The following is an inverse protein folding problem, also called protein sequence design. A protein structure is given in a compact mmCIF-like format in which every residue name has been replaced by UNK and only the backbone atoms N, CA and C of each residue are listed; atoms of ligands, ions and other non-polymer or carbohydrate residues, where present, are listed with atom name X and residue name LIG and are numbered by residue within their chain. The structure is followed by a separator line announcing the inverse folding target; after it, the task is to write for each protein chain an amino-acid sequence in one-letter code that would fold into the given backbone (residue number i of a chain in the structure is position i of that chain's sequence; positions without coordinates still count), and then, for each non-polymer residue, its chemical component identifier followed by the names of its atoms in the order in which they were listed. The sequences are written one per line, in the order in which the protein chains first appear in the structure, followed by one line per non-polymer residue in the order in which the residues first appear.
data_IF_750327071552
#
_entry.id   IF_750327071552
#
_cell.length_a   1.000
_cell.length_b   1.000
_cell.length_c   1.000
_cell.angle_alpha   90.00
_cell.angle_beta   90.00
_cell.angle_gamma   90.00
#
_symmetry.space_group_name_H-M   'P 1'
#
loop_
_entity.id
_entity.type
_entity.pdbx_description
1 polymer ?
#
# COMPACT_ATOMS: atom_id res chain seq x y z
N UNK A 1 14.00 8.47 15.42
CA UNK A 1 13.39 9.15 14.43
C UNK A 1 11.64 9.20 14.43
N UNK A 2 11.32 10.50 15.50
CA UNK A 2 10.00 10.22 15.60
C UNK A 2 9.14 10.64 13.93
N UNK A 3 7.92 9.43 13.50
CA UNK A 3 7.43 9.67 12.47
C UNK A 3 5.23 9.94 12.86
N UNK A 4 5.39 10.43 12.19
CA UNK A 4 3.66 10.33 12.17
C UNK A 4 3.31 9.54 10.97
N UNK A 5 1.85 8.93 10.92
CA UNK A 5 1.76 7.77 10.11
C UNK A 5 0.05 7.97 10.19
N UNK A 6 -0.22 8.38 8.81
CA UNK A 6 -2.06 8.08 8.49
C UNK A 6 -2.25 7.07 7.16
N UNK A 7 -3.81 6.97 7.14
CA UNK A 7 -4.27 6.05 6.14
C UNK A 7 -3.70 4.41 6.40
N UNK A 8 -4.45 4.46 7.84
CA UNK A 8 -4.27 3.01 8.29
C UNK A 8 -5.59 2.30 7.67
N UNK A 9 -6.48 2.78 6.86
CA UNK A 9 -7.67 1.64 6.29
C UNK A 9 -7.63 0.97 5.06
N UNK A 10 -5.79 0.83 4.83
CA UNK A 10 -5.84 -0.16 3.85
C UNK A 10 -4.36 -0.89 4.40
N UNK A 11 -4.20 -1.68 3.84
CA UNK A 11 -3.24 -2.75 4.01
C UNK A 11 -1.89 -2.50 4.33
N UNK A 12 -1.11 -2.07 3.56
CA UNK A 12 0.24 -1.16 3.75
C UNK A 12 0.32 0.38 5.11
N UNK A 13 -0.62 0.57 4.86
CA UNK A 13 -1.08 1.50 5.96
C UNK A 13 -0.92 0.73 7.17
N UNK A 14 -1.84 -0.41 7.31
CA UNK A 14 -1.97 -0.90 9.04
C UNK A 14 -0.22 -1.67 8.83
N UNK A 15 0.06 -2.29 7.91
CA UNK A 15 1.48 -3.50 8.48
C UNK A 15 2.46 -1.94 8.64
N UNK A 16 2.13 -0.80 8.06
CA UNK A 16 3.49 0.14 8.93
C UNK A 16 3.81 0.10 10.18
N UNK A 17 2.80 -0.05 10.84
CA UNK A 17 2.97 -0.15 12.51
C UNK A 17 3.49 -1.04 13.25
N UNK A 18 3.15 -2.31 12.74
CA UNK A 18 4.43 -3.37 12.83
C UNK A 18 5.84 -3.18 12.16
N UNK A 19 5.67 -2.98 10.96
CA UNK A 19 6.74 -3.04 10.17
C UNK A 19 8.02 -1.95 10.03
N UNK A 20 7.53 -0.73 9.90
CA UNK A 20 8.44 0.44 10.37
C UNK A 20 8.76 0.97 11.53
N UNK A 21 7.53 0.27 12.99
CA UNK A 21 8.39 0.60 14.05
C UNK A 21 9.69 -0.19 14.19
N UNK A 22 11.16 0.78 14.52
CA UNK A 22 12.29 0.04 15.26
C UNK A 22 12.86 0.61 16.32
N UNK A 23 14.62 0.22 16.69
CA UNK A 23 15.20 1.06 17.96
C UNK A 23 15.40 2.89 17.25
N UNK A 24 15.45 2.73 15.93
CA UNK A 24 15.59 3.90 15.38
C UNK A 24 14.18 4.70 15.18
N UNK A 25 13.37 4.15 14.32
CA UNK A 25 12.24 5.00 14.23
C UNK A 25 10.89 4.04 15.47
N UNK A 26 10.44 5.44 16.02
CA UNK A 26 8.98 5.43 16.75
C UNK A 26 8.15 6.14 16.40
N UNK A 27 6.96 5.37 15.94
CA UNK A 27 5.82 5.36 15.34
C UNK A 27 4.59 5.98 16.22
N UNK A 28 4.38 7.12 15.67
CA UNK A 28 2.69 7.94 16.61
C UNK A 28 1.86 7.58 14.83
N UNK A 29 0.27 7.61 15.28
CA UNK A 29 -0.30 6.75 13.80
C UNK A 29 -2.07 7.86 14.37
N UNK A 30 -2.78 7.85 13.12
CA UNK A 30 -3.87 8.63 13.40
C UNK A 30 -5.10 7.55 12.63
N UNK A 31 -5.84 7.60 13.50
CA UNK A 31 -7.17 6.57 12.86
C UNK A 31 -8.23 6.97 13.81
N UNK A 32 -9.12 6.86 12.41
CA UNK A 32 -10.37 7.85 12.70
C UNK A 32 -11.56 6.80 13.76
N UNK A 33 -11.26 5.69 13.72
CA UNK A 33 -11.82 4.97 15.27
C UNK A 33 -10.64 3.93 15.49
N UNK A 34 -10.85 3.77 16.49
CA UNK A 34 -8.98 3.16 17.38
C UNK A 34 -9.67 1.71 17.59
N UNK A 35 -11.20 1.72 18.25
CA UNK A 35 -11.20 0.14 18.53
C UNK A 35 -12.04 -0.59 17.21
N UNK A 36 -12.37 -0.07 16.09
CA UNK A 36 -12.52 -0.94 14.86
C UNK A 36 -11.36 -1.29 14.52
N UNK A 37 -10.00 -0.38 14.25
CA UNK A 37 -8.90 -0.16 13.59
C UNK A 37 -8.21 -2.06 15.26
N UNK A 38 -8.14 -1.36 15.84
CA UNK A 38 -7.81 -2.56 17.02
C UNK A 38 -7.95 -3.98 16.76
N UNK A 39 -9.21 -4.17 16.73
CA UNK A 39 -9.95 -5.28 15.95
C UNK A 39 -9.67 -5.86 15.02
N UNK A 40 -8.75 -5.11 13.26
CA UNK A 40 -7.64 -5.75 12.30
C UNK A 40 -6.59 -6.01 12.47
N UNK A 41 -6.10 -5.13 13.64
CA UNK A 41 -4.68 -5.79 13.60
C UNK A 41 -4.79 -7.02 14.47
N UNK A 42 -3.85 -8.07 14.37
CA UNK A 42 -3.40 -9.15 14.65
C UNK A 42 -2.28 -9.48 14.56
N UNK A 43 -1.35 -8.55 14.77
CA UNK A 43 0.10 -8.25 15.32
C UNK A 43 -0.32 -7.26 16.24
N UNK A 44 1.21 -7.40 17.32
CA UNK A 44 1.37 -6.72 18.35
C UNK A 44 1.94 -5.11 17.69
N UNK A 45 0.93 -4.16 18.56
CA UNK A 45 1.53 -2.31 17.77
C UNK A 45 2.71 -2.22 18.84
N UNK A 46 3.82 -1.59 17.71
CA UNK A 46 5.06 -1.28 18.21
C UNK A 46 4.75 0.57 17.63
N UNK A 47 3.39 1.00 18.38
CA UNK A 47 2.83 2.68 17.81
C UNK A 47 2.32 2.77 18.62
N UNK A 48 2.07 4.04 18.96
CA UNK A 48 1.03 5.25 19.84
C UNK A 48 0.60 5.40 18.76
N UNK A 49 -1.18 5.09 18.65
CA UNK A 49 -2.36 5.25 18.37
C UNK A 49 -3.18 5.96 18.46
N UNK A 50 -3.89 7.39 18.02
CA UNK A 50 -4.76 8.13 17.96
C UNK A 50 -5.70 8.05 17.35
N UNK A 51 -6.59 8.39 18.34
CA UNK A 51 -8.38 8.16 17.61
C UNK A 51 -8.39 10.05 16.85
N UNK A 52 -8.83 10.23 15.57
CA UNK A 52 -9.17 11.33 15.06
C UNK A 52 -9.62 11.21 13.60
N UNK A 53 -10.42 12.18 12.96
CA UNK A 53 -11.01 12.42 11.71
C UNK A 53 -9.96 13.40 11.05
N UNK A 54 -9.86 12.87 10.55
CA UNK A 54 -8.46 14.16 9.35
C UNK A 54 -9.53 15.10 8.37
N UNK A 55 -10.62 14.71 8.09
CA UNK A 55 -11.70 14.88 7.14
C UNK A 55 -12.74 15.85 7.96
N UNK A 56 -12.73 15.65 9.14
CA UNK A 56 -13.35 16.90 9.72
C UNK A 56 -12.65 17.91 10.58
N UNK A 57 -11.43 17.57 10.74
CA UNK A 57 -9.93 18.61 11.34
C UNK A 57 -10.10 18.58 13.10
N UNK A 58 -11.21 17.45 13.21
CA UNK A 58 -11.52 16.56 14.30
C UNK A 58 -10.51 16.23 15.08
N UNK A 59 -9.96 16.29 16.76
CA UNK A 59 -9.32 15.74 16.86
C UNK A 59 -8.10 16.46 18.20
N UNK A 60 -8.23 16.72 19.07
CA UNK A 60 -6.76 16.79 20.03
C UNK A 60 -5.87 15.95 20.44
N UNK A 61 -5.29 16.23 19.07
CA UNK A 61 -3.80 15.00 19.25
C UNK A 61 -2.72 15.38 19.81
N UNK A 62 -2.48 14.86 21.27
CA UNK A 62 -1.60 15.02 22.00
C UNK A 62 -0.53 14.93 21.83
N UNK A 63 0.51 15.11 20.72
CA UNK A 63 1.43 15.02 19.66
C UNK A 63 2.24 16.34 20.22
N UNK A 64 1.78 17.39 21.22
CA UNK A 64 2.69 18.52 21.53
C UNK A 64 3.86 17.96 22.91
N UNK A 65 5.30 18.79 22.04
CA UNK A 65 6.58 18.07 22.64
C UNK A 65 6.88 17.01 21.91
N UNK A 66 6.18 16.33 20.98
CA UNK A 66 6.96 15.35 19.89
C UNK A 66 7.96 16.16 18.47
N UNK A 67 9.21 15.70 18.46
CA UNK A 67 10.16 16.05 17.52
C UNK A 67 9.66 15.32 16.48
N UNK A 68 8.82 15.70 15.67
CA UNK A 68 8.32 14.92 14.41
C UNK A 68 9.38 15.19 13.24
N UNK A 69 10.05 13.68 12.42
CA UNK A 69 11.21 14.44 11.53
C UNK A 69 10.30 14.38 10.24
N UNK A 70 9.28 13.34 9.91
CA UNK A 70 8.46 13.21 8.89
C UNK A 70 6.71 12.79 9.03
N UNK A 71 6.35 13.08 8.04
CA UNK A 71 4.66 12.38 8.21
C UNK A 71 4.47 11.62 6.89
N UNK A 72 4.16 10.37 7.29
CA UNK A 72 4.07 9.28 6.27
C UNK A 72 2.32 9.62 6.22
N UNK A 73 1.67 9.84 4.79
CA UNK A 73 0.38 9.30 4.38
C UNK A 73 0.02 8.11 3.75
N UNK A 74 -0.56 7.51 3.78
CA UNK A 74 -1.07 6.59 3.01
C UNK A 74 -2.42 7.04 2.28
N UNK A 75 -2.45 7.25 1.14
CA UNK A 75 -3.68 7.26 0.22
C UNK A 75 -5.17 6.99 0.84
N UNK A 76 -5.95 7.58 1.56
CA UNK A 76 -7.29 7.15 1.93
C UNK A 76 -8.56 6.67 1.62
N UNK A 77 -8.23 7.28 0.23
CA UNK A 77 -9.60 7.18 -0.61
C UNK A 77 -9.31 5.86 -1.56
N UNK A 78 -11.06 5.54 -1.59
CA UNK A 78 -10.80 4.54 -3.18
C UNK A 78 -10.11 4.54 -4.19
N UNK A 79 -10.63 5.97 -4.68
CA UNK A 79 -9.71 6.45 -5.81
C UNK A 79 -9.21 7.91 -6.00
N UNK A 80 -8.42 8.47 -6.42
CA UNK A 80 -8.09 9.99 -6.76
C UNK A 80 -8.60 10.18 -7.88
N UNK A 81 -9.22 9.22 -8.98
CA UNK A 81 -10.15 9.04 -10.10
C UNK A 81 -11.46 9.95 -10.03
N UNK A 82 -11.99 9.74 -8.59
CA UNK A 82 -13.60 10.47 -8.38
C UNK A 82 -13.25 11.85 -7.66
N UNK A 83 -14.37 12.47 -8.09
CA UNK A 83 -14.05 14.18 -7.60
C UNK A 83 -14.48 14.14 -6.54
N UNK A 84 -15.73 13.21 -5.97
CA UNK A 84 -15.77 13.73 -4.08
C UNK A 84 -14.52 13.04 -3.78
N UNK A 85 -13.89 11.62 -3.78
CA UNK A 85 -13.07 11.12 -3.54
C UNK A 85 -11.55 12.08 -3.42
N UNK A 86 -11.36 12.75 -4.18
CA UNK A 86 -10.11 13.75 -4.76
C UNK A 86 -10.29 14.70 -3.37
N UNK A 87 -11.49 15.17 -3.46
CA UNK A 87 -11.83 16.73 -2.41
C UNK A 87 -11.61 15.89 -1.36
N UNK A 88 -12.49 14.97 -0.79
CA UNK A 88 -12.18 14.31 1.00
C UNK A 88 -10.49 14.15 1.14
N UNK A 89 -9.63 13.49 0.20
CA UNK A 89 -8.43 13.31 0.04
C UNK A 89 -7.24 14.40 0.25
N UNK A 90 -7.94 15.59 -0.13
CA UNK A 90 -7.45 16.65 -0.06
C UNK A 90 -7.37 17.52 1.46
N UNK A 91 -8.57 17.11 1.60
CA UNK A 91 -9.12 18.01 3.26
C UNK A 91 -8.28 16.87 3.89
N UNK A 92 -8.41 15.64 4.18
CA UNK A 92 -7.81 14.94 5.11
C UNK A 92 -6.27 15.46 5.15
N UNK A 93 -5.59 15.45 3.46
CA UNK A 93 -4.44 15.35 3.38
C UNK A 93 -3.66 17.42 4.05
N UNK A 94 -4.39 18.12 3.95
CA UNK A 94 -4.46 19.41 4.68
C UNK A 94 -4.27 19.54 5.89
N UNK A 95 -4.96 18.54 6.74
CA UNK A 95 -5.14 18.50 7.86
C UNK A 95 -4.31 17.77 8.18
N UNK A 96 -4.11 16.95 8.09
CA UNK A 96 -2.47 15.88 8.24
C UNK A 96 -1.24 16.96 7.97
N UNK A 97 -0.70 18.00 7.19
CA UNK A 97 -0.05 18.74 7.10
C UNK A 97 0.28 19.69 7.98
N UNK A 98 -1.03 20.25 8.13
CA UNK A 98 -1.41 21.31 9.79
C UNK A 98 -0.87 20.70 10.99
N UNK A 99 -1.42 19.91 11.29
CA UNK A 99 -0.65 18.53 12.25
C UNK A 99 0.85 18.62 12.48
N UNK A 100 1.45 18.34 11.33
CA UNK A 100 2.64 18.31 11.26
C UNK A 100 3.73 19.62 11.67
N UNK A 101 2.98 21.12 10.85
CA UNK A 101 3.15 22.02 10.95
C UNK A 101 3.80 22.61 12.39
N UNK A 102 1.88 22.33 13.26
CA UNK A 102 1.89 22.54 14.66
C UNK A 102 3.30 21.57 15.69
N UNK A 103 3.87 20.87 15.29
CA UNK A 103 4.87 19.69 15.61
C UNK A 103 6.05 19.85 15.08
N UNK A 104 6.72 21.40 14.38
CA UNK A 104 7.81 21.70 13.34
C UNK A 104 8.02 20.74 12.50
N UNK A 105 7.03 19.86 11.82
CA UNK A 105 7.63 18.82 11.02
C UNK A 105 7.12 19.70 9.69
N UNK A 106 8.62 20.07 8.77
CA UNK A 106 7.87 20.33 7.29
C UNK A 106 8.17 19.08 6.25
N UNK A 107 8.64 17.78 6.63
CA UNK A 107 8.72 16.68 5.78
C UNK A 107 7.69 15.62 5.72
N UNK A 108 6.94 15.92 4.24
CA UNK A 108 5.79 14.80 4.14
C UNK A 108 6.09 13.79 2.87
N UNK A 109 5.78 12.14 3.01
CA UNK A 109 6.03 11.38 2.59
C UNK A 109 4.79 10.77 1.71
N UNK A 110 4.01 11.56 0.81
CA UNK A 110 2.41 10.70 0.31
C UNK A 110 2.39 9.50 -0.23
N UNK A 111 1.96 8.26 -0.04
CA UNK A 111 1.90 7.37 -0.63
C UNK A 111 0.57 7.10 -1.15
N UNK A 112 0.70 7.20 -2.66
CA UNK A 112 -0.61 6.27 -3.39
C UNK A 112 0.14 5.79 -4.64
N UNK A 113 -0.92 4.49 -5.03
CA UNK A 113 -1.12 3.70 -6.06
C UNK A 113 -0.55 3.77 -7.41
N UNK A 114 0.44 3.17 -7.53
CA UNK A 114 0.69 3.26 -8.94
C UNK A 114 -0.43 4.35 -10.43
N UNK A 115 -1.44 3.51 -9.96
CA UNK A 115 -2.50 3.81 -11.02
C UNK A 115 -3.48 4.62 -10.84
N UNK A 116 -2.75 5.89 -10.06
CA UNK A 116 -3.28 6.37 -9.49
C UNK A 116 -2.80 8.02 -9.87
N UNK A 117 -1.77 7.63 -10.96
CA UNK A 117 -0.40 8.30 -10.98
C UNK A 117 -1.36 9.87 -11.89
N UNK A 118 -2.39 9.61 -12.67
CA UNK A 118 -3.02 10.77 -13.94
C UNK A 118 -3.54 11.41 -13.16
N UNK A 119 -3.46 10.96 -11.89
CA UNK A 119 -4.70 12.07 -10.91
C UNK A 119 -3.92 12.59 -9.51
N UNK A 120 -2.56 12.62 -9.82
CA UNK A 120 -1.78 13.41 -8.63
C UNK A 120 -1.63 14.74 -8.54
N UNK A 121 -1.55 15.34 -9.46
CA UNK A 121 -1.32 16.92 -9.73
C UNK A 121 -2.12 17.80 -8.59
N UNK A 122 -3.42 17.26 -8.44
CA UNK A 122 -4.58 18.00 -7.22
C UNK A 122 -3.62 18.14 -5.90
N UNK A 123 -2.94 16.93 -5.87
CA UNK A 123 -2.00 16.39 -4.16
C UNK A 123 -0.65 17.49 -4.49
N UNK A 124 -0.26 17.21 -5.58
CA UNK A 124 1.13 17.82 -5.86
C UNK A 124 1.13 19.03 -5.51
N UNK A 125 -0.25 20.27 -6.10
CA UNK A 125 0.01 21.24 -5.86
C UNK A 125 -0.41 21.78 -4.57
N UNK A 126 -1.20 20.97 -3.85
CA UNK A 126 -1.70 21.22 -2.85
C UNK A 126 0.01 21.11 -1.35
N UNK A 127 0.46 20.45 -1.89
CA UNK A 127 1.99 20.18 -1.41
C UNK A 127 2.81 21.19 -1.21
N UNK A 128 2.77 22.04 -2.62
CA UNK A 128 3.22 23.32 -3.04
C UNK A 128 3.05 24.76 -2.43
N UNK A 129 1.84 24.20 -2.53
CA UNK A 129 1.05 25.66 -1.87
C UNK A 129 1.42 25.37 -0.26
N UNK A 130 1.20 24.64 0.28
CA UNK A 130 1.79 24.90 1.66
C UNK A 130 2.85 24.71 1.92
N UNK A 131 3.84 24.76 1.23
CA UNK A 131 5.36 24.90 1.15
C UNK A 131 5.87 23.96 2.14
N UNK A 132 5.90 22.40 1.91
CA UNK A 132 6.43 21.51 2.46
C UNK A 132 6.93 20.87 1.49
N UNK A 133 8.06 20.00 2.33
CA UNK A 133 9.30 19.48 1.64
C UNK A 133 8.26 18.00 1.07
N UNK A 134 8.42 17.42 0.58
CA UNK A 134 7.65 16.13 0.32
C UNK A 134 8.45 15.17 -0.66
N UNK A 135 7.56 14.13 -0.81
CA UNK A 135 8.00 13.01 -1.83
C UNK A 135 6.63 12.46 -2.02
N UNK A 136 6.09 11.92 -3.28
CA UNK A 136 5.21 11.01 -3.36
C UNK A 136 5.38 10.24 -3.79
N UNK A 137 5.15 8.68 -3.38
CA UNK A 137 5.84 7.44 -3.95
C UNK A 137 4.45 6.92 -4.43
N UNK A 138 4.70 6.86 -5.69
CA UNK A 138 3.42 6.28 -6.46
C UNK A 138 4.01 4.41 -6.50
N UNK A 139 3.46 3.60 -5.32
CA UNK A 139 3.70 2.24 -5.26
C UNK A 139 3.19 1.37 -6.36
N UNK A 140 3.42 0.08 -6.70
CA UNK A 140 2.81 -1.01 -7.47
C UNK A 140 2.25 -1.81 -5.92
N UNK A 141 1.59 -2.63 -6.83
CA UNK A 141 0.79 -3.50 -5.77
C UNK A 141 1.70 -4.14 -4.75
N UNK A 142 1.36 -4.29 -3.29
CA UNK A 142 2.30 -4.98 -2.01
C UNK A 142 1.87 -6.21 -2.13
N UNK A 143 3.02 -7.24 -2.28
CA UNK A 143 2.10 -8.70 -2.01
C UNK A 143 2.76 -8.86 -0.42
N UNK A 144 2.51 -9.42 0.24
CA UNK A 144 2.39 -10.54 2.14
C UNK A 144 0.68 -10.33 2.50
N UNK A 145 1.36 -11.46 3.98
CA UNK A 145 0.48 -12.03 4.40
C UNK A 145 -0.97 -11.00 4.24
N UNK A 146 -1.90 -11.70 3.90
CA UNK A 146 -3.41 -10.73 3.76
C UNK A 146 -3.25 -9.67 3.24
N UNK A 147 -2.11 -9.65 2.52
CA UNK A 147 -2.57 -8.17 1.14
C UNK A 147 -3.71 -8.85 0.14
N UNK A 148 -3.89 -8.02 -0.51
CA UNK A 148 -5.02 -7.61 -1.34
C UNK A 148 -4.89 -8.89 -2.63
N UNK A 149 -3.76 -8.96 -3.09
CA UNK A 149 -3.35 -10.28 -4.10
C UNK A 149 -3.13 -11.50 -3.17
N UNK A 150 -2.61 -11.94 -1.82
CA UNK A 150 -2.68 -12.51 -1.46
C UNK A 150 -4.17 -13.39 -1.05
N UNK A 151 -4.69 -12.58 -0.60
CA UNK A 151 -6.24 -12.77 -0.31
C UNK A 151 -6.86 -13.70 -1.80
N UNK A 152 -6.42 -12.81 -2.82
CA UNK A 152 -7.58 -13.67 -3.80
C UNK A 152 -6.90 -14.90 -4.76
N UNK A 153 -5.53 -14.77 -4.61
CA UNK A 153 -4.50 -15.66 -5.04
C UNK A 153 -5.25 -17.18 -4.37
N UNK A 154 -5.27 -17.07 -2.46
CA UNK A 154 -5.56 -17.87 -1.97
C UNK A 154 -7.49 -18.30 -2.02
N UNK A 155 -8.00 -17.13 -2.25
CA UNK A 155 -9.55 -17.52 -2.68
C UNK A 155 -10.12 -18.21 -4.01
N UNK A 156 -9.20 -17.70 -4.89
CA UNK A 156 -8.90 -18.57 -6.22
C UNK A 156 -8.46 -19.68 -5.99
N UNK A 157 -7.62 -20.00 -5.59
CA UNK A 157 -6.46 -21.72 -5.26
C UNK A 157 -7.02 -22.53 -4.65
N UNK A 158 -7.83 -22.26 -3.51
CA UNK A 158 -8.83 -23.15 -2.43
C UNK A 158 -10.15 -23.60 -3.50
N UNK A 159 -9.90 -23.40 -4.78
CA UNK A 159 -10.86 -24.03 -5.48
C UNK A 159 -10.74 -24.99 -6.50
N UNK A 160 -11.83 -26.38 -6.75
CA UNK A 160 -11.38 -27.44 -7.57
C UNK A 160 -11.24 -27.16 -9.03
N UNK A 161 -11.95 -25.95 -9.68
CA UNK A 161 -12.07 -25.65 -10.43
C UNK A 161 -11.97 -23.99 -10.38
N UNK A 162 -10.92 -23.24 -11.11
CA UNK A 162 -10.41 -22.35 -11.60
C UNK A 162 -11.05 -21.78 -12.54
N UNK A 163 -11.54 -20.74 -12.71
CA UNK A 163 -11.76 -20.04 -14.21
C UNK A 163 -10.74 -18.86 -14.66
N UNK A 164 -10.21 -19.05 -15.69
CA UNK A 164 -9.40 -18.18 -16.26
C UNK A 164 -9.13 -17.72 -17.03
N UNK A 165 -8.81 -16.26 -17.80
CA UNK A 165 -8.55 -15.97 -19.03
C UNK A 165 -7.11 -15.12 -19.22
N UNK A 166 -6.47 -15.17 -20.29
CA UNK A 166 -5.39 -15.16 -20.78
C UNK A 166 -5.36 -13.63 -20.90
N UNK A 167 -6.46 -12.66 -20.72
CA UNK A 167 -6.18 -11.13 -20.76
C UNK A 167 -5.74 -11.03 -19.28
N UNK A 168 -6.24 -11.55 -17.96
CA UNK A 168 -5.58 -11.86 -16.82
C UNK A 168 -4.67 -12.05 -16.22
N UNK A 169 -4.43 -13.48 -17.04
CA UNK A 169 -3.33 -14.20 -16.40
C UNK A 169 -1.92 -13.46 -16.86
N UNK A 170 -2.02 -13.05 -17.85
CA UNK A 170 -0.67 -12.94 -18.60
C UNK A 170 -0.37 -11.23 -17.98
N UNK A 171 -1.36 -10.26 -17.70
CA UNK A 171 -1.30 -9.06 -17.17
C UNK A 171 0.03 -8.95 -16.27
N UNK A 172 1.30 -7.91 -16.86
CA UNK A 172 1.91 -7.60 -16.03
C UNK A 172 1.71 -6.84 -14.66
N UNK A 173 2.45 -7.73 -13.71
CA UNK A 173 2.40 -6.44 -12.51
C UNK A 173 4.01 -6.39 -12.15
N UNK A 174 4.48 -5.71 -11.36
CA UNK A 174 5.87 -4.77 -10.48
C UNK A 174 5.62 -5.44 -8.94
N UNK A 175 4.86 -6.57 -8.54
CA UNK A 175 5.18 -6.50 -7.14
C UNK A 175 5.92 -6.52 -6.30
N UNK A 176 5.90 -5.87 -4.92
CA UNK A 176 7.04 -5.50 -3.98
C UNK A 176 6.71 -6.46 -2.67
N UNK A 177 7.63 -6.60 -1.96
CA UNK A 177 7.10 -7.27 -0.81
C UNK A 177 6.87 -6.08 0.39
N UNK A 178 6.09 -6.58 1.41
CA UNK A 178 5.59 -5.34 2.39
C UNK A 178 6.83 -4.95 3.09
N UNK A 179 7.50 -5.94 3.84
CA UNK A 179 8.76 -5.90 4.60
C UNK A 179 9.97 -5.08 3.69
N UNK A 180 9.97 -4.68 2.60
CA UNK A 180 10.84 -4.78 1.50
C UNK A 180 10.81 -2.98 1.67
N UNK A 181 9.13 -3.05 1.06
CA UNK A 181 8.40 -1.70 1.40
C UNK A 181 8.96 -0.33 2.18
N UNK A 182 8.79 -1.19 3.31
CA UNK A 182 9.21 -0.41 4.44
C UNK A 182 10.74 -0.20 5.03
N UNK A 183 11.33 -1.02 4.31
CA UNK A 183 13.09 -1.22 4.45
C UNK A 183 13.26 0.07 3.66
N UNK A 184 12.95 0.25 2.51
CA UNK A 184 13.40 0.73 1.26
C UNK A 184 12.35 2.46 1.53
N UNK A 185 11.49 2.77 2.21
CA UNK A 185 10.92 4.25 2.69
C UNK A 185 11.99 4.64 3.69
N UNK A 186 12.05 3.70 4.96
CA UNK A 186 13.10 3.82 5.68
C UNK A 186 14.71 4.71 4.83
N UNK A 187 15.07 3.63 4.26
CA UNK A 187 16.27 4.48 3.59
C UNK A 187 16.24 5.54 3.15
N UNK A 188 14.81 5.51 2.48
CA UNK A 188 14.26 6.88 1.74
C UNK A 188 14.31 7.84 2.25
N UNK A 189 14.26 7.89 3.37
CA UNK A 189 13.79 8.83 4.44
C UNK A 189 15.30 10.17 4.60
N UNK A 190 16.29 8.96 4.62
CA UNK A 190 17.68 9.35 4.62
C UNK A 190 18.09 10.09 3.79
N UNK A 191 17.62 10.33 2.73
CA UNK A 191 18.65 10.37 1.53
C UNK A 191 17.74 11.63 1.04
N UNK A 192 18.14 13.17 1.08
CA UNK A 192 18.02 14.36 0.35
C UNK A 192 17.40 13.84 -0.75
N UNK A 193 18.33 13.60 -2.07
CA UNK A 193 17.94 13.59 -3.41
C UNK A 193 16.10 13.06 -3.71
N UNK A 194 15.67 12.64 -2.59
CA UNK A 194 14.09 12.63 -2.72
C UNK A 194 13.47 13.28 -2.05
N UNK A 195 13.53 14.73 -1.75
CA UNK A 195 12.74 15.88 -1.52
C UNK A 195 12.11 16.31 -2.76
N UNK A 196 11.18 16.83 -2.49
CA UNK A 196 10.80 17.48 -3.47
C UNK A 196 10.42 16.68 -5.40
N UNK A 197 10.13 15.29 -4.85
CA UNK A 197 10.06 14.57 -6.08
C UNK A 197 8.85 13.86 -6.04
N UNK A 198 8.66 13.30 -7.14
CA UNK A 198 7.79 11.70 -7.50
C UNK A 198 8.82 11.03 -8.13
N UNK A 199 8.17 9.67 -7.25
CA UNK A 199 8.83 8.63 -7.24
C UNK A 199 8.30 7.46 -7.54
N UNK A 200 8.52 6.59 -8.83
CA UNK A 200 7.36 5.49 -8.75
C UNK A 200 8.19 4.27 -8.23
N UNK A 201 7.43 3.18 -8.01
CA UNK A 201 8.38 1.94 -7.12
C UNK A 201 7.42 1.06 -7.74
N UNK A 202 8.67 0.10 -7.95
CA UNK A 202 8.34 -1.47 -8.48
C UNK A 202 8.77 -1.92 -7.83
N UNK A 203 8.54 -3.59 -7.54
CA UNK A 203 9.43 -5.19 -7.06
C UNK A 203 10.69 -4.95 -8.20
N UNK A 204 11.05 -5.95 -7.57
CA UNK A 204 12.68 -6.57 -8.44
C UNK A 204 12.51 -6.61 -9.95
N UNK A 205 11.58 -7.53 -10.27
CA UNK A 205 10.74 -7.97 -11.71
C UNK A 205 9.57 -7.89 -12.14
N UNK A 206 9.26 -7.67 -13.46
CA UNK A 206 7.95 -7.63 -14.08
C UNK A 206 7.53 -9.10 -13.75
N UNK A 207 5.87 -9.83 -13.67
CA UNK A 207 5.34 -10.48 -13.13
C UNK A 207 3.67 -10.65 -13.95
N UNK A 208 3.85 -11.64 -14.30
CA UNK A 208 2.29 -11.94 -14.65
C UNK A 208 1.66 -12.60 -13.40
N UNK A 209 0.01 -12.03 -13.46
CA UNK A 209 -0.78 -13.12 -12.36
C UNK A 209 -0.47 -14.61 -12.31
N UNK A 210 -0.61 -14.90 -13.58
CA UNK A 210 0.03 -16.50 -13.47
C UNK A 210 1.29 -16.60 -13.24
N UNK A 211 2.11 -16.02 -12.98
CA UNK A 211 3.54 -16.50 -12.28
C UNK A 211 3.56 -16.08 -11.23
N UNK A 212 2.91 -15.45 -9.88
CA UNK A 212 2.50 -15.01 -9.18
C UNK A 212 1.63 -16.30 -8.55
N UNK A 213 0.51 -16.71 -9.17
CA UNK A 213 -0.23 -18.22 -8.59
C UNK A 213 0.92 -19.34 -8.75
N UNK A 214 1.18 -19.38 -10.00
CA UNK A 214 2.59 -20.59 -9.79
C UNK A 214 3.25 -20.52 -8.80
N UNK A 215 4.05 -19.12 -8.70
CA UNK A 215 4.97 -19.13 -7.11
C UNK A 215 4.26 -19.53 -5.57
N UNK A 216 3.04 -19.32 -5.71
CA UNK A 216 2.16 -19.85 -4.76
C UNK A 216 1.99 -21.29 -4.68
N UNK A 217 1.77 -21.97 -6.03
CA UNK A 217 1.42 -23.49 -5.66
C UNK A 217 3.10 -24.33 -5.47
N UNK A 218 4.42 -23.48 -5.94
CA UNK A 218 5.80 -24.15 -5.95
C UNK A 218 6.04 -24.08 -4.63
N UNK A 219 5.27 -22.88 -4.09
CA UNK A 219 5.79 -22.82 -2.38
C UNK A 219 4.92 -23.81 -1.44
N UNK A 220 3.96 -24.15 -2.69
CA UNK A 220 2.82 -25.02 -1.26
C UNK A 220 1.71 -24.25 -0.85
N UNK A 221 1.89 -22.97 -0.90
CA UNK A 221 1.00 -21.93 -0.28
C UNK A 221 -0.23 -22.48 -0.36
N UNK A 222 -0.98 -23.05 -1.34
CA UNK A 222 -2.36 -23.15 -2.25
C UNK A 222 -2.12 -24.82 -2.41
N UNK A 223 -3.47 -25.01 -2.39
CA UNK A 223 -3.77 -26.44 -2.73
C UNK A 223 -3.01 -27.17 -4.35
N UNK A 224 -2.85 -28.70 -4.59
CA UNK A 224 -2.64 -28.99 -5.90
C UNK A 224 -4.05 -29.38 -6.00
N UNK A 225 -4.25 -29.94 -7.68
CA UNK A 225 -4.72 -30.19 -8.44
C UNK A 225 -6.10 -29.91 -9.18
N UNK A 226 -5.93 -28.29 -8.99
CA UNK A 226 -7.15 -27.79 -10.10
C UNK A 226 -7.46 -27.82 -11.38
N UNK A 227 -8.66 -27.85 -11.51
CA UNK A 227 -9.36 -28.19 -13.15
C UNK A 227 -9.07 -26.63 -13.44
N UNK A 228 -8.20 -25.88 -14.29
CA UNK A 228 -8.42 -24.88 -14.88
C UNK A 228 -8.83 -24.80 -16.55
N UNK A 229 -9.86 -23.98 -16.43
CA UNK A 229 -10.85 -23.63 -17.78
C UNK A 229 -10.48 -22.14 -17.74
N UNK A 230 -10.51 -22.31 -19.36
CA UNK A 230 -9.89 -20.89 -20.08
C UNK A 230 -11.45 -20.16 -20.54
N UNK A 231 -12.18 -18.99 -19.71
CA UNK A 231 -13.21 -18.71 -20.44
C UNK A 231 -12.75 -16.83 -21.14
N UNK A 232 -14.03 -16.79 -21.61
CA UNK A 232 -13.63 -15.09 -21.72
C UNK A 232 -14.13 -14.06 -21.28
N UNK A 233 -12.76 -13.27 -20.91
CA UNK A 233 -12.86 -12.41 -20.12
C UNK A 233 -14.08 -11.33 -19.27
N UNK A 234 -14.90 -11.55 -20.01
CA UNK A 234 -16.28 -11.01 -19.23
C UNK A 234 -17.63 -11.80 -18.55
N UNK A 235 -17.05 -13.53 -18.86
CA UNK A 235 -17.63 -14.57 -18.36
C UNK A 235 -16.79 -14.48 -16.91
N UNK A 236 -15.79 -14.58 -16.79
CA UNK A 236 -14.65 -14.60 -15.43
C UNK A 236 -14.71 -13.67 -14.65
N UNK A 237 -14.74 -12.15 -15.23
CA UNK A 237 -15.69 -11.11 -14.38
C UNK A 237 -17.05 -11.08 -13.65
N UNK A 238 -17.30 -11.82 -14.49
CA UNK A 238 -19.21 -12.18 -13.86
C UNK A 238 -19.05 -13.18 -12.61
N UNK A 239 -18.55 -14.39 -12.96
CA UNK A 239 -18.07 -15.26 -11.66
C UNK A 239 -18.13 -14.78 -10.59
N UNK A 240 -16.35 -14.44 -11.16
CA UNK A 240 -15.61 -13.68 -9.77
C UNK A 240 -16.47 -12.59 -8.90
N UNK A 241 -16.83 -11.65 -8.90
CA UNK A 241 -17.62 -10.61 -8.66
C UNK A 241 -18.39 -11.61 -7.97
N UNK A 242 -19.43 -12.75 -7.95
CA UNK A 242 -19.84 -13.17 -7.06
C UNK A 242 -19.65 -14.49 -6.08
N UNK A 243 -18.40 -14.61 -6.83
CA UNK A 243 -17.56 -16.18 -6.01
C UNK A 243 -16.06 -15.90 -5.17
N UNK A 244 -16.19 -14.68 -5.38
CA UNK A 244 -14.87 -13.89 -4.35
C UNK A 244 -15.22 -13.72 -3.21
N UNK A 245 -14.76 -14.30 -2.38
CA UNK A 245 -14.82 -14.04 -0.92
C UNK A 245 -13.87 -12.71 -0.37
N UNK A 246 -14.15 -11.61 -0.92
CA UNK A 246 -13.17 -10.47 -1.06
C UNK A 246 -14.63 -9.25 -0.48
N UNK A 247 -14.15 -7.74 -0.23
CA UNK A 247 -15.08 -6.93 0.08
C UNK A 247 -15.07 -6.69 -1.84
N UNK A 248 -16.24 -5.75 -1.63
CA UNK A 248 -16.61 -5.03 -2.85
C UNK A 248 -15.28 -3.79 -3.27
N UNK A 249 -15.15 -3.67 -2.04
CA UNK A 249 -13.53 -2.91 -2.06
C UNK A 249 -12.26 -3.50 -2.90
N UNK A 250 -12.60 -4.34 -2.37
CA UNK A 250 -11.18 -4.57 -2.59
C UNK A 250 -11.82 -5.57 -4.31
N UNK A 251 -12.54 -5.67 -4.60
CA UNK A 251 -12.96 -6.30 -6.04
C UNK A 251 -12.85 -5.01 -6.90
N UNK A 252 -13.27 -4.06 -6.24
CA UNK A 252 -12.93 -2.97 -7.24
C UNK A 252 -11.50 -2.49 -7.49
N UNK A 253 -10.57 -2.16 -6.23
CA UNK A 253 -9.36 -2.19 -6.55
C UNK A 253 -8.48 -3.27 -7.18
N UNK A 254 -8.93 -4.75 -7.25
CA UNK A 254 -8.00 -5.77 -8.11
C UNK A 254 -8.57 -5.72 -9.58
N UNK A 255 -9.56 -4.85 -9.60
CA UNK A 255 -9.73 -5.20 -10.90
C UNK A 255 -9.68 -3.96 -11.45
N UNK A 256 -9.16 -2.86 -10.66
CA UNK A 256 -8.28 -1.79 -11.18
C UNK A 256 -7.02 -1.99 -11.78
N UNK A 257 -6.27 -2.49 -10.64
CA UNK A 257 -4.92 -3.41 -10.21
C UNK A 257 -4.66 -4.03 -12.16
N UNK A 258 -5.86 -5.07 -12.43
CA UNK A 258 -5.88 -5.53 -13.18
C UNK A 258 -6.28 -4.92 -15.00
N UNK A 259 -5.98 -3.79 -15.00
CA UNK A 259 -6.62 -2.52 -16.46
C UNK A 259 -5.66 -2.42 -16.44
N UNK A 260 -4.53 -1.83 -15.76
CA UNK A 260 -3.32 -1.11 -16.05
C UNK A 260 -1.84 -1.95 -15.86
N UNK A 261 -0.90 -1.78 -17.15
CA UNK A 261 0.23 -2.63 -17.07
C UNK A 261 0.62 -1.42 -15.82
N UNK A 262 1.53 -2.22 -15.19
CA UNK A 262 2.17 -1.62 -13.73
C UNK A 262 3.33 -1.65 -13.97
N UNK A 263 4.12 -1.96 -14.68
CA UNK A 263 5.67 -2.23 -15.21
C UNK A 263 6.21 -0.45 -14.74
N UNK A 264 7.20 -0.18 -14.15
CA UNK A 264 8.18 1.03 -13.85
C UNK A 264 9.78 0.87 -14.00
N UNK A 265 10.09 1.52 -13.92
CA UNK A 265 11.89 1.62 -14.20
C UNK A 265 12.39 1.88 -13.01
N UNK A 266 12.17 2.16 -11.88
CA UNK A 266 12.63 2.27 -10.81
C UNK A 266 14.13 3.47 -10.85
N UNK A 267 13.77 4.34 -11.24
CA UNK A 267 14.45 5.46 -11.53
C UNK A 267 15.13 5.76 -10.25
N UNK A 268 14.67 5.84 -9.28
CA UNK A 268 15.22 6.03 -8.34
C UNK A 268 16.48 5.55 -7.48
N UNK A 269 16.81 4.31 -8.20
CA UNK A 269 18.42 2.90 -8.32
C UNK A 269 19.74 3.81 -8.69
N UNK A 270 19.49 5.76 -9.26
CA UNK A 270 20.50 6.11 -9.72
C UNK A 270 20.37 6.47 -8.29
N UNK A 271 19.77 7.23 -7.26
CA UNK A 271 20.21 8.31 -6.20
C UNK A 271 20.20 7.17 -5.00
N UNK A 272 19.84 6.12 -4.47
CA UNK A 272 19.56 5.09 -3.33
C UNK A 272 20.22 3.08 -4.06
N UNK A 273 21.22 2.73 -3.54
CA UNK A 273 21.75 1.40 -3.97
C UNK A 273 20.52 0.71 -3.18
N UNK A 274 19.41 -0.04 -3.39
CA UNK A 274 18.67 -0.95 -2.84
C UNK A 274 18.13 -1.92 -3.49
N UNK A 275 18.72 -3.27 -3.02
CA UNK A 275 17.71 -4.36 -3.33
C UNK A 275 16.58 -4.83 -2.32
N UNK A 276 15.51 -5.18 -3.53
CA UNK A 276 14.47 -5.93 -2.96
C UNK A 276 15.07 -7.59 -3.06
N UNK A 277 14.03 -8.21 -2.17
CA UNK A 277 14.01 -9.61 -2.37
C UNK A 277 13.22 -10.65 -3.10
N UNK A 278 13.14 -11.55 -3.57
CA UNK A 278 12.17 -12.17 -4.62
C UNK A 278 10.96 -12.10 -3.90
N UNK A 279 10.08 -12.22 -4.51
CA UNK A 279 8.26 -12.84 -4.27
C UNK A 279 8.54 -14.24 -3.59
N UNK A 280 9.12 -14.95 -3.96
CA UNK A 280 9.68 -16.31 -3.48
C UNK A 280 9.89 -16.16 -1.86
N UNK A 281 11.22 -15.53 -1.62
CA UNK A 281 11.71 -14.95 -0.66
C UNK A 281 10.60 -14.32 0.75
N UNK A 282 9.83 -13.63 -0.05
CA UNK A 282 8.92 -12.30 0.63
C UNK A 282 7.99 -13.72 1.20
N UNK A 283 7.06 -14.56 0.52
CA UNK A 283 5.86 -15.35 0.83
C UNK A 283 6.82 -16.60 0.99
N UNK A 284 8.02 -16.47 1.63
CA UNK A 284 8.49 -17.76 2.76
C UNK A 284 8.60 -16.99 3.90
N UNK A 285 9.00 -15.92 4.04
CA UNK A 285 9.55 -14.97 5.64
C UNK A 285 8.00 -15.25 6.00
N UNK A 286 6.94 -14.41 5.07
CA UNK A 286 5.76 -14.39 5.92
C UNK A 286 5.16 -15.71 6.60
N UNK A 287 6.09 -16.68 5.74
CA UNK A 287 5.27 -18.45 6.68
C UNK A 287 5.36 -18.99 7.77
N UNK A 288 6.94 -17.88 7.82
CA UNK A 288 7.68 -18.18 9.31
C UNK A 288 7.00 -17.69 10.38
N UNK A 289 6.63 -16.21 9.53
CA UNK A 289 6.26 -15.84 11.25
C UNK A 289 5.05 -15.77 11.37
N UNK A 290 4.52 -16.75 10.69
CA UNK A 290 2.73 -17.08 11.03
C UNK A 290 2.57 -18.84 11.88
N UNK A 291 3.93 -19.40 11.91
CA UNK A 291 4.17 -20.35 12.95
C UNK A 291 4.46 -20.34 14.33
#
# INVERSE_FOLDING_TARGET
MDVLISGLNNYVGRRSLSLFADENFRVFAITRNLKLFEKRMFEPLHATVYEGDLIKGEGSFPLSGLELKAGIYFTQVPTLNDVVNLKLEIISLRNFIHILKKNSCQRIVYIARLMDRMCIDPVLALLRELRVEYTIVLKNCVIGHDSLVDRVIKNIANRKIIFYSKFYATHALQPLGARDFFRWLKSMLKVPAFRNRVVELGGPKPMSLADIFNTYKALKLVQKGQIIIDLPKWFVRLVYRKRLDISSTDQAEFSRIMRVNSIVDNDWRKQMPFRFSSIEDVLLEDRLFLQ
#
